data_IF_889118914862
#
_entry.id   IF_889118914862
#
_cell.length_a   1.000
_cell.length_b   1.000
_cell.length_c   1.000
_cell.angle_alpha   90.00
_cell.angle_beta   90.00
_cell.angle_gamma   90.00
#
_symmetry.space_group_name_H-M   'P 1'
#
loop_
_entity.id
_entity.type
_entity.pdbx_description
1 polymer ?
#
# COMPACT_ATOMS: atom_id res chain seq x y z
N UNK A 1 -23.16 11.36 -16.64
CA UNK A 1 -22.20 11.27 -15.43
C UNK A 1 -20.35 10.49 -16.00
N UNK A 2 -19.51 11.96 -16.36
CA UNK A 2 -18.60 11.40 -16.65
C UNK A 2 -17.37 10.77 -15.94
N UNK A 3 -16.83 9.73 -15.55
CA UNK A 3 -15.65 9.52 -15.29
C UNK A 3 -14.71 10.18 -15.71
N UNK A 4 -14.10 10.77 -14.42
CA UNK A 4 -13.09 11.25 -14.37
C UNK A 4 -11.84 10.40 -15.34
N UNK A 5 -11.06 10.67 -16.14
CA UNK A 5 -10.24 10.10 -16.99
C UNK A 5 -9.17 9.10 -16.13
N UNK A 6 -8.62 7.85 -15.30
CA UNK A 6 -7.50 7.82 -14.90
C UNK A 6 -6.13 8.71 -14.96
N UNK A 7 -5.70 8.96 -14.21
CA UNK A 7 -4.38 9.78 -15.00
C UNK A 7 -3.99 9.33 -15.66
N UNK A 8 -3.51 8.00 -15.74
CA UNK A 8 -2.29 7.02 -16.76
C UNK A 8 -3.17 6.96 -18.19
N UNK A 9 -4.41 7.47 -18.45
CA UNK A 9 -5.35 7.54 -19.83
C UNK A 9 -4.76 8.95 -20.41
N UNK A 10 -5.15 9.69 -19.37
CA UNK A 10 -4.83 11.52 -19.59
C UNK A 10 -3.17 11.21 -20.36
N UNK A 11 -2.29 11.16 -19.41
CA UNK A 11 -0.63 11.01 -20.03
C UNK A 11 -0.82 10.40 -20.86
N UNK A 12 -1.36 9.22 -21.24
CA UNK A 12 -1.29 8.10 -22.58
C UNK A 12 -1.80 9.00 -23.67
N UNK A 13 -3.20 9.66 -23.96
CA UNK A 13 -3.33 10.75 -24.72
C UNK A 13 -2.48 11.28 -25.60
N UNK A 14 -1.68 11.76 -24.46
CA UNK A 14 -0.94 13.16 -24.80
C UNK A 14 0.58 12.46 -25.41
N UNK A 15 0.68 11.51 -25.39
CA UNK A 15 1.94 10.42 -25.33
C UNK A 15 2.97 10.58 -24.23
N UNK A 16 2.73 11.35 -23.11
CA UNK A 16 2.99 11.15 -22.11
C UNK A 16 3.73 10.21 -21.06
N UNK A 17 5.06 10.13 -20.18
CA UNK A 17 5.36 9.51 -19.11
C UNK A 17 4.48 8.84 -18.64
N UNK A 18 3.53 7.27 -18.87
CA UNK A 18 2.71 7.13 -17.78
C UNK A 18 2.74 5.93 -16.70
N UNK A 19 4.28 5.81 -16.43
CA UNK A 19 4.86 4.82 -15.22
C UNK A 19 4.67 5.51 -13.83
N UNK A 20 5.14 5.25 -12.73
CA UNK A 20 4.75 5.55 -11.48
C UNK A 20 3.75 5.46 -10.58
N UNK A 21 3.97 5.62 -8.95
CA UNK A 21 3.06 5.74 -8.40
C UNK A 21 2.12 7.03 -8.73
N UNK A 22 0.58 7.22 -7.97
CA UNK A 22 -0.11 7.95 -7.60
C UNK A 22 0.16 9.39 -7.90
N UNK A 23 0.68 10.23 -6.67
CA UNK A 23 1.46 11.28 -6.85
C UNK A 23 2.46 11.55 -8.03
N UNK A 24 3.36 10.79 -8.23
CA UNK A 24 4.27 11.21 -9.43
C UNK A 24 2.90 11.37 -10.80
N UNK A 25 1.98 10.17 -10.90
CA UNK A 25 0.74 10.96 -12.09
C UNK A 25 0.81 12.12 -11.87
N UNK A 26 0.11 12.49 -10.68
CA UNK A 26 -0.69 13.65 -10.52
C UNK A 26 0.48 15.27 -10.90
N UNK A 27 1.78 14.58 -10.43
CA UNK A 27 2.61 15.97 -10.36
C UNK A 27 3.27 16.26 -11.91
N UNK A 28 3.01 15.08 -12.63
CA UNK A 28 3.16 14.62 -14.53
C UNK A 28 1.83 15.75 -14.99
N UNK A 29 0.74 15.12 -14.66
CA UNK A 29 -0.21 15.85 -15.03
C UNK A 29 -0.44 16.99 -14.68
N UNK A 30 0.01 18.08 -13.67
CA UNK A 30 0.30 19.21 -12.87
C UNK A 30 0.76 19.63 -13.63
N UNK A 31 2.05 19.56 -14.16
CA UNK A 31 3.15 20.04 -14.52
C UNK A 31 2.96 20.17 -16.37
N UNK A 32 2.28 19.57 -16.76
CA UNK A 32 1.74 19.38 -18.34
C UNK A 32 0.47 20.45 -18.49
N UNK A 33 -0.08 20.52 -17.53
CA UNK A 33 -0.97 21.73 -17.27
C UNK A 33 -0.93 22.72 -17.36
N UNK A 34 0.47 22.78 -16.38
CA UNK A 34 1.01 24.24 -15.87
C UNK A 34 2.22 24.88 -17.20
N UNK A 35 2.09 23.97 -17.73
CA UNK A 35 2.96 24.36 -19.42
C UNK A 35 4.74 24.32 -18.96
N UNK A 36 4.63 23.54 -17.66
CA UNK A 36 6.18 22.86 -16.87
C UNK A 36 6.61 21.92 -17.41
N UNK A 37 7.92 21.57 -17.41
CA UNK A 37 9.55 20.66 -17.63
C UNK A 37 8.63 19.32 -16.81
N UNK A 38 8.38 18.37 -18.00
CA UNK A 38 7.70 17.23 -16.88
C UNK A 38 8.32 16.87 -15.86
N UNK A 39 8.57 16.04 -14.66
CA UNK A 39 9.37 15.05 -13.73
C UNK A 39 9.72 13.94 -14.61
N UNK A 40 10.93 13.36 -14.57
CA UNK A 40 11.03 12.29 -15.25
C UNK A 40 10.68 11.36 -14.63
N UNK A 41 10.21 10.06 -15.61
CA UNK A 41 10.21 8.48 -15.02
C UNK A 41 10.50 8.27 -14.16
N UNK A 42 10.01 8.00 -12.80
CA UNK A 42 10.86 6.95 -11.96
C UNK A 42 11.48 5.47 -12.38
N UNK A 43 12.96 5.10 -12.43
CA UNK A 43 12.92 3.88 -12.98
C UNK A 43 11.90 2.69 -12.45
N UNK A 44 12.28 2.18 -13.72
CA UNK A 44 11.35 0.84 -13.85
C UNK A 44 11.94 -0.37 -12.52
N UNK A 45 11.22 -0.55 -11.30
CA UNK A 45 11.74 -1.63 -10.58
C UNK A 45 11.77 -2.83 -11.51
N UNK A 46 13.03 -3.52 -11.78
CA UNK A 46 13.32 -4.74 -11.94
C UNK A 46 12.58 -5.59 -10.78
N UNK A 47 11.88 -6.49 -11.50
CA UNK A 47 11.06 -7.66 -10.80
C UNK A 47 11.78 -8.84 -11.00
N UNK A 48 13.00 -8.91 -9.34
CA UNK A 48 13.81 -9.76 -9.01
C UNK A 48 13.37 -11.35 -8.92
N UNK A 49 14.28 -12.57 -9.25
CA UNK A 49 13.80 -13.57 -8.99
C UNK A 49 12.81 -13.55 -7.26
N UNK A 50 11.57 -14.40 -7.57
CA UNK A 50 10.94 -14.44 -6.71
C UNK A 50 10.90 -16.03 -5.78
N UNK A 51 10.98 -15.86 -4.61
CA UNK A 51 10.61 -17.20 -3.75
C UNK A 51 9.59 -18.20 -3.98
N UNK A 52 10.01 -19.41 -4.45
CA UNK A 52 8.69 -20.19 -4.64
C UNK A 52 9.17 -21.95 -4.25
N UNK A 53 8.28 -22.87 -4.19
CA UNK A 53 8.33 -24.01 -4.30
C UNK A 53 9.49 -24.62 -2.10
N UNK A 54 9.89 -25.01 -1.70
CA UNK A 54 10.25 -25.12 -0.16
C UNK A 54 11.00 -24.18 0.00
N UNK A 55 10.38 -23.76 1.40
CA UNK A 55 11.32 -22.66 2.08
C UNK A 55 11.76 -23.44 3.23
N UNK A 56 12.71 -22.45 3.77
CA UNK A 56 13.28 -22.88 5.27
C UNK A 56 13.45 -20.96 5.80
N UNK A 57 13.81 -21.69 7.08
CA UNK A 57 13.94 -20.42 7.71
C UNK A 57 15.76 -19.52 7.40
N UNK A 58 16.42 -20.64 6.79
CA UNK A 58 17.85 -20.20 6.34
C UNK A 58 17.45 -19.45 4.58
N UNK A 59 16.50 -20.15 4.07
CA UNK A 59 16.43 -19.40 2.72
C UNK A 59 16.42 -17.72 3.16
N UNK A 60 17.48 -17.18 1.81
CA UNK A 60 17.56 -15.79 1.80
C UNK A 60 16.43 -15.25 0.90
N UNK A 61 16.18 -13.90 1.41
CA UNK A 61 15.30 -13.08 0.71
C UNK A 61 15.77 -12.61 -0.16
N UNK A 62 15.49 -12.60 -1.75
CA UNK A 62 16.50 -11.90 -2.95
C UNK A 62 15.86 -10.40 -2.71
N UNK A 63 16.29 -9.47 -3.25
CA UNK A 63 16.29 -8.18 -4.03
C UNK A 63 14.53 -7.86 -4.73
N UNK A 64 13.82 -7.14 -4.31
CA UNK A 64 12.72 -6.80 -4.86
C UNK A 64 11.64 -7.95 -4.60
N UNK A 65 11.82 -9.32 -3.73
CA UNK A 65 10.78 -9.87 -2.89
C UNK A 65 9.35 -9.24 -3.09
N UNK A 66 8.45 -9.78 -3.00
CA UNK A 66 6.90 -9.23 -2.49
C UNK A 66 6.81 -10.51 -1.62
N UNK A 67 5.64 -9.92 -0.85
CA UNK A 67 5.15 -10.32 0.14
C UNK A 67 3.93 -11.39 -0.91
N UNK A 68 4.16 -12.62 -0.91
CA UNK A 68 3.93 -13.66 -1.85
C UNK A 68 2.67 -14.72 -1.69
N UNK A 69 2.08 -15.52 -1.74
CA UNK A 69 1.01 -16.55 -1.17
C UNK A 69 2.33 -17.48 -0.74
N UNK A 70 3.15 -17.64 -1.76
CA UNK A 70 4.35 -18.43 -1.62
C UNK A 70 4.62 -17.80 0.13
N UNK A 71 5.46 -17.10 0.13
CA UNK A 71 5.24 -16.55 1.77
C UNK A 71 4.41 -16.61 2.94
N UNK A 72 3.03 -16.16 2.33
CA UNK A 72 2.23 -16.19 3.49
C UNK A 72 1.70 -17.58 3.62
N UNK A 73 2.09 -18.37 2.70
CA UNK A 73 1.44 -19.93 3.27
C UNK A 73 2.51 -20.08 4.41
N UNK A 74 4.08 -19.82 4.31
CA UNK A 74 5.12 -20.59 4.61
C UNK A 74 5.23 -19.94 6.08
N UNK A 75 4.56 -18.63 5.95
CA UNK A 75 4.91 -17.93 7.33
C UNK A 75 3.01 -17.82 8.69
N UNK A 76 2.02 -18.38 7.59
CA UNK A 76 1.33 -18.61 8.39
C UNK A 76 1.24 -20.10 8.89
N UNK A 77 2.19 -21.07 8.36
CA UNK A 77 2.23 -22.32 8.76
C UNK A 77 2.98 -22.59 10.17
N UNK A 78 4.05 -20.99 10.46
CA UNK A 78 4.57 -21.10 11.82
C UNK A 78 4.64 -19.89 12.62
N UNK A 79 3.77 -19.22 11.79
CA UNK A 79 2.82 -17.91 13.28
C UNK A 79 1.51 -18.42 13.38
N UNK A 80 0.47 -19.24 12.75
CA UNK A 80 -0.22 -19.80 13.03
C UNK A 80 -1.44 -18.25 12.03
N UNK A 81 -2.45 -18.05 12.74
CA UNK A 81 -3.62 -17.78 12.10
C UNK A 81 -4.35 -16.10 12.36
N UNK A 82 -3.04 -15.75 13.01
CA UNK A 82 -2.96 -14.15 13.61
C UNK A 82 -1.78 -13.89 12.48
N UNK A 83 -1.38 -14.54 11.60
CA UNK A 83 -0.51 -14.23 10.86
C UNK A 83 -0.91 -13.34 9.62
N UNK A 84 -0.37 -11.83 9.48
CA UNK A 84 -0.89 -11.08 8.23
C UNK A 84 -0.05 -10.45 7.77
N UNK A 85 0.71 -9.88 7.04
CA UNK A 85 1.31 -8.87 6.29
C UNK A 85 0.87 -7.35 6.65
N UNK A 86 1.48 -7.23 8.14
CA UNK A 86 1.82 -6.14 9.12
C UNK A 86 2.53 -4.64 7.62
N UNK A 87 2.54 -3.58 7.93
CA UNK A 87 3.83 -2.38 7.64
C UNK A 87 5.14 -3.11 7.97
N UNK A 88 5.23 -3.60 9.22
CA UNK A 88 6.99 -3.77 9.03
C UNK A 88 7.16 -5.13 8.60
N UNK A 89 6.38 -6.09 8.02
CA UNK A 89 6.88 -7.04 7.54
C UNK A 89 6.97 -7.01 6.07
N UNK A 90 5.87 -5.90 5.34
CA UNK A 90 5.84 -5.29 4.17
C UNK A 90 7.22 -4.47 3.61
N UNK A 91 7.79 -3.89 5.00
CA UNK A 91 8.53 -2.94 4.71
C UNK A 91 10.00 -3.89 4.71
N UNK A 92 10.30 -4.63 5.53
CA UNK A 92 11.21 -5.56 5.24
C UNK A 92 11.40 -6.31 4.20
N UNK A 93 10.50 -7.21 3.61
CA UNK A 93 10.58 -7.69 2.69
C UNK A 93 10.24 -6.95 1.82
N UNK A 94 10.43 -5.86 1.37
CA UNK A 94 10.91 -4.92 0.00
C UNK A 94 12.32 -4.48 0.09
N UNK A 95 12.88 -4.19 1.60
CA UNK A 95 13.99 -3.61 1.54
C UNK A 95 15.14 -4.70 1.66
N UNK A 96 14.44 -5.81 1.14
CA UNK A 96 15.52 -6.75 1.41
C UNK A 96 16.50 -6.93 0.51
N UNK A 97 18.03 -7.36 0.45
CA UNK A 97 18.84 -6.82 -0.75
C UNK A 97 19.38 -8.14 -1.13
N UNK A 98 19.38 -9.59 -0.09
CA UNK A 98 19.90 -10.58 -0.69
C UNK A 98 20.82 -11.16 0.82
N UNK A 99 20.93 -9.98 2.14
CA UNK A 99 21.41 -10.01 3.09
C UNK A 99 20.37 -10.88 4.02
N UNK A 100 19.26 -10.54 4.12
CA UNK A 100 18.45 -11.03 5.13
C UNK A 100 17.85 -11.99 4.89
N UNK A 101 17.14 -13.42 5.77
CA UNK A 101 16.93 -14.49 6.04
C UNK A 101 15.45 -14.52 6.06
N UNK A 102 13.97 -15.12 5.81
CA UNK A 102 13.20 -16.05 6.28
C UNK A 102 13.12 -15.70 8.08
N UNK A 103 14.50 -16.35 8.45
CA UNK A 103 14.32 -16.29 10.01
C UNK A 103 14.53 -14.92 10.50
N UNK A 104 15.26 -14.04 10.14
CA UNK A 104 15.42 -12.76 10.35
C UNK A 104 14.03 -11.77 10.36
N UNK A 105 13.14 -12.20 9.17
CA UNK A 105 11.29 -11.90 9.05
C UNK A 105 10.22 -12.73 10.34
N UNK A 106 10.87 -13.76 10.66
CA UNK A 106 9.87 -14.27 11.61
C UNK A 106 10.48 -13.62 12.97
N UNK A 107 11.58 -13.18 13.17
CA UNK A 107 12.17 -12.65 14.21
C UNK A 107 11.59 -10.99 14.70
N UNK A 108 11.47 -10.26 13.33
CA UNK A 108 11.06 -9.08 13.10
C UNK A 108 9.69 -9.02 13.61
N UNK A 109 9.00 -10.11 12.62
CA UNK A 109 7.49 -10.48 12.92
C UNK A 109 7.17 -10.54 14.69
N UNK A 110 7.77 -11.05 15.75
CA UNK A 110 7.87 -11.52 17.06
C UNK A 110 7.90 -10.26 17.47
N UNK A 111 8.79 -9.21 17.62
CA UNK A 111 9.75 -7.94 17.88
C UNK A 111 8.75 -6.89 17.77
N UNK A 112 7.57 -6.77 16.30
CA UNK A 112 6.62 -5.92 16.43
C UNK A 112 5.44 -5.93 16.82
N UNK A 113 5.34 -6.90 17.39
CA UNK A 113 3.61 -7.41 18.01
C UNK A 113 3.20 -5.74 18.48
N UNK A 114 3.74 -5.56 19.36
CA UNK A 114 2.81 -4.69 20.22
C UNK A 114 3.34 -2.91 20.15
N UNK A 115 4.03 -3.35 18.56
CA UNK A 115 4.29 -2.04 17.97
C UNK A 115 3.43 -0.62 18.11
N UNK A 116 3.11 0.28 18.24
CA UNK A 116 1.93 1.12 17.98
C UNK A 116 1.26 0.87 16.66
N UNK A 117 0.32 1.31 16.29
CA UNK A 117 0.06 1.17 14.73
C UNK A 117 0.34 2.83 14.13
N UNK A 118 0.42 2.16 13.31
CA UNK A 118 0.98 3.48 12.03
C UNK A 118 0.32 4.33 11.64
N UNK A 119 0.81 5.57 11.41
CA UNK A 119 -0.53 6.53 10.71
C UNK A 119 -0.99 6.58 9.31
N UNK A 120 -2.23 6.55 9.03
CA UNK A 120 -2.62 5.99 8.01
C UNK A 120 -2.30 7.35 7.38
N UNK A 121 -1.07 6.93 5.53
CA UNK A 121 -0.78 8.33 4.96
C UNK A 121 -2.07 8.93 4.25
N UNK A 122 -2.25 10.45 3.99
CA UNK A 122 -3.14 11.24 4.06
C UNK A 122 -4.24 10.57 2.59
N UNK A 123 -3.41 10.21 1.67
CA UNK A 123 -3.85 9.70 0.54
C UNK A 123 -4.71 8.00 0.46
N UNK A 124 -4.55 7.81 1.96
CA UNK A 124 -6.17 6.62 2.03
C UNK A 124 -7.11 7.17 2.74
N UNK A 125 -7.91 7.95 2.31
CA UNK A 125 -8.69 8.40 3.05
C UNK A 125 -9.74 7.57 3.60
N UNK A 126 -10.17 6.40 2.74
CA UNK A 126 -11.16 5.47 3.09
C UNK A 126 -10.99 4.99 4.35
N UNK A 127 -9.86 4.23 4.52
CA UNK A 127 -8.67 3.61 5.68
C UNK A 127 -9.13 4.32 6.97
N UNK A 128 -8.31 5.99 6.65
CA UNK A 128 -8.37 6.88 8.11
C UNK A 128 -10.12 6.53 8.31
N UNK A 129 -10.90 7.06 7.64
CA UNK A 129 -12.41 7.44 7.63
C UNK A 129 -12.61 6.19 8.73
N UNK A 130 -12.71 5.12 8.17
CA UNK A 130 -13.23 3.66 8.77
C UNK A 130 -12.48 3.63 10.20
N UNK A 131 -11.60 3.56 10.00
CA UNK A 131 -10.62 3.95 11.47
C UNK A 131 -10.83 4.46 12.45
N UNK A 132 -11.18 5.76 12.26
CA UNK A 132 -11.99 7.17 12.86
C UNK A 132 -13.32 6.68 13.31
N UNK A 133 -14.02 6.17 12.32
CA UNK A 133 -15.87 5.71 12.25
C UNK A 133 -15.58 4.43 13.07
N UNK A 134 -14.98 3.46 13.46
CA UNK A 134 -15.12 2.40 14.46
C UNK A 134 -14.46 2.84 15.41
N UNK A 135 -13.60 3.75 16.15
CA UNK A 135 -13.55 4.05 17.22
C UNK A 135 -14.30 5.37 17.29
N UNK A 136 -15.24 5.70 17.34
CA UNK A 136 -16.32 6.72 17.70
C UNK A 136 -18.05 5.82 17.57
N UNK A 137 -17.79 4.14 16.93
CA UNK A 137 -18.77 3.37 17.16
C UNK A 137 -18.60 2.10 16.89
N UNK A 138 -17.73 1.52 18.34
CA UNK A 138 -17.47 0.26 18.44
C UNK A 138 -18.71 -1.10 18.10
N UNK A 139 -19.34 -0.56 18.45
CA UNK A 139 -20.83 -1.79 18.07
C UNK A 139 -21.05 -1.48 16.46
N UNK A 140 -20.73 -0.69 15.70
CA UNK A 140 -21.21 -0.28 14.31
C UNK A 140 -20.57 -1.09 13.38
N UNK A 141 -21.81 -1.37 12.29
CA UNK A 141 -21.76 -2.68 11.37
C UNK A 141 -20.80 -2.15 10.39
N UNK A 142 -20.34 -2.95 9.15
CA UNK A 142 -19.51 -2.33 7.87
C UNK A 142 -20.54 -1.74 7.18
N UNK A 143 -21.86 -2.26 7.32
CA UNK A 143 -23.13 -1.13 6.19
C UNK A 143 -23.07 -0.11 7.36
N UNK A 144 -23.42 0.12 7.86
CA UNK A 144 -23.22 1.26 8.71
C UNK A 144 -21.79 2.11 8.46
N UNK A 145 -20.91 2.21 8.38
CA UNK A 145 -19.96 2.41 8.23
C UNK A 145 -19.72 2.97 6.56
N UNK A 146 -20.46 1.98 5.80
CA UNK A 146 -19.84 2.13 4.35
C UNK A 146 -21.15 3.46 3.97
N UNK A 147 -22.45 3.63 5.02
CA UNK A 147 -23.63 4.40 4.55
C UNK A 147 -22.89 5.88 5.08
N UNK A 148 -22.36 5.66 5.95
CA UNK A 148 -21.55 7.23 6.23
C UNK A 148 -20.61 7.42 5.97
N UNK A 149 -19.58 6.45 5.37
CA UNK A 149 -18.66 7.16 3.74
C UNK A 149 -19.50 7.96 2.97
N UNK A 150 -20.13 7.12 2.56
CA UNK A 150 -21.04 7.66 1.63
C UNK A 150 -21.44 9.24 1.16
N UNK A 151 -22.25 9.19 2.80
CA UNK A 151 -22.48 10.91 3.22
C UNK A 151 -21.14 11.53 3.03
N UNK A 152 -20.00 11.48 3.44
CA UNK A 152 -19.13 12.22 4.13
C UNK A 152 -18.35 12.22 2.68
N UNK A 153 -18.48 11.43 1.95
CA UNK A 153 -17.95 12.10 0.09
C UNK A 153 -19.13 12.84 -0.60
N UNK A 154 -20.19 12.83 -0.02
CA UNK A 154 -21.31 13.61 -0.75
C UNK A 154 -21.36 14.69 -0.55
N UNK A 155 -20.50 15.13 0.22
CA UNK A 155 -20.24 16.75 0.77
C UNK A 155 -19.01 16.91 0.19
N UNK A 156 -19.34 18.26 -0.05
CA UNK A 156 -18.24 19.29 -0.36
C UNK A 156 -16.69 19.08 0.18
N UNK A 157 -15.69 19.68 -0.71
CA UNK A 157 -14.44 19.06 -0.16
C UNK A 157 -14.22 20.08 1.36
N UNK A 158 -14.56 21.44 1.62
CA UNK A 158 -14.46 22.10 2.23
C UNK A 158 -14.97 21.80 3.74
N UNK A 159 -16.16 20.94 3.55
CA UNK A 159 -16.70 21.09 4.44
C UNK A 159 -17.01 19.25 5.03
N UNK A 160 -15.80 18.70 4.70
CA UNK A 160 -15.19 17.49 5.18
C UNK A 160 -14.74 17.45 6.64
N UNK A 161 -15.23 17.21 7.30
CA UNK A 161 -14.06 16.63 8.71
C UNK A 161 -12.45 16.28 8.23
N UNK A 162 -11.95 17.48 8.87
CA UNK A 162 -10.28 16.58 8.57
C UNK A 162 -10.53 14.72 9.34
N UNK A 163 -10.41 13.95 8.11
CA UNK A 163 -9.97 12.35 9.25
C UNK A 163 -8.29 12.03 8.73
#
# INVERSE_FOLDING_TARGET
MRLAPCQTTFLRSHALPSSGGKVELTHRVSAFLDGRPLPPAAPRKVSGKQLTGLLSEHTVIPPGQRSSQVLRAWFSDRLGPTFHFDSHMRDFIAAADGSTTLADALDLWRSTRDAAPKDIDPQFELNRFTRDWHSKNPGGTRADMLTAWTRHRSLPTDRRDRI
#
